data_IF_734165166813
#
_entry.id   IF_734165166813
#
_cell.length_a   1.000
_cell.length_b   1.000
_cell.length_c   1.000
_cell.angle_alpha   90.00
_cell.angle_beta   90.00
_cell.angle_gamma   90.00
#
_symmetry.space_group_name_H-M   'P 1'
#
loop_
_entity.id
_entity.type
_entity.pdbx_description
1 polymer ?
#
# COMPACT_ATOMS: atom_id res chain seq x y z
N UNK A 1 2.59 25.87 -56.53
CA UNK A 1 2.15 25.91 -54.91
C UNK A 1 2.05 24.64 -54.71
N UNK A 2 2.57 24.29 -53.19
CA UNK A 2 2.33 22.79 -52.68
C UNK A 2 0.73 22.49 -52.55
N UNK A 3 0.66 21.08 -53.35
CA UNK A 3 -0.78 20.87 -53.23
C UNK A 3 -1.23 20.60 -51.45
N UNK A 4 -2.29 21.25 -50.91
CA UNK A 4 -2.48 20.89 -49.44
C UNK A 4 -3.14 19.94 -49.57
N UNK A 5 -3.84 19.70 -50.49
CA UNK A 5 -4.41 17.78 -50.30
C UNK A 5 -3.55 16.72 -50.23
N UNK A 6 -1.86 16.84 -50.71
CA UNK A 6 -1.00 15.89 -50.53
C UNK A 6 -0.26 16.34 -48.92
N UNK A 7 -0.39 16.81 -48.08
CA UNK A 7 -0.06 16.90 -46.91
C UNK A 7 -1.34 16.68 -46.15
N UNK A 8 -2.57 17.16 -46.46
CA UNK A 8 -3.22 17.10 -45.50
C UNK A 8 -4.33 15.57 -45.33
N UNK A 9 -4.28 15.14 -46.11
CA UNK A 9 -4.69 13.13 -46.53
C UNK A 9 -3.70 12.34 -45.64
N UNK A 10 -2.57 12.58 -45.65
CA UNK A 10 -1.65 11.81 -44.87
C UNK A 10 -1.86 12.30 -43.57
N UNK A 11 -2.00 13.49 -43.11
CA UNK A 11 -2.26 14.02 -41.61
C UNK A 11 -3.51 13.26 -40.87
N UNK A 12 -4.40 13.70 -41.68
CA UNK A 12 -6.02 12.93 -41.51
C UNK A 12 -5.97 11.62 -40.82
N UNK A 13 -4.98 10.81 -42.03
CA UNK A 13 -5.19 9.26 -42.05
C UNK A 13 -3.99 8.50 -40.55
N UNK A 14 -3.23 9.39 -40.41
CA UNK A 14 -2.56 9.47 -38.89
C UNK A 14 -3.22 9.37 -37.90
N UNK A 15 -3.84 10.57 -37.87
CA UNK A 15 -5.22 11.04 -37.00
C UNK A 15 -5.94 9.74 -36.59
N UNK A 16 -6.99 9.50 -37.60
CA UNK A 16 -7.57 8.30 -38.00
C UNK A 16 -7.09 7.21 -37.04
N UNK A 17 -5.59 6.59 -37.46
CA UNK A 17 -5.62 5.88 -36.86
C UNK A 17 -4.93 5.90 -35.39
N UNK A 18 -4.37 7.19 -34.97
CA UNK A 18 -4.44 7.33 -33.50
C UNK A 18 -6.01 7.05 -32.67
N UNK A 19 -6.91 7.71 -33.85
CA UNK A 19 -8.12 7.54 -33.02
C UNK A 19 -8.43 5.70 -32.61
N UNK A 20 -8.07 5.34 -34.01
CA UNK A 20 -8.84 3.89 -33.81
C UNK A 20 -8.17 3.48 -33.11
N UNK A 21 -6.81 2.94 -32.76
CA UNK A 21 -5.93 2.66 -31.92
C UNK A 21 -6.37 2.77 -30.16
N UNK A 22 -7.07 4.03 -29.79
CA UNK A 22 -7.41 4.67 -29.01
C UNK A 22 -8.60 4.01 -28.43
N UNK A 23 -9.63 4.30 -29.41
CA UNK A 23 -10.79 3.17 -29.43
C UNK A 23 -10.43 1.89 -29.18
N UNK A 24 -9.67 1.10 -29.84
CA UNK A 24 -9.00 -0.42 -29.72
C UNK A 24 -8.76 -0.57 -28.15
N UNK A 25 -7.68 0.25 -27.68
CA UNK A 25 -7.46 0.27 -26.40
C UNK A 25 -8.43 0.35 -25.52
N UNK A 26 -9.08 1.18 -25.61
CA UNK A 26 -10.55 1.57 -24.53
C UNK A 26 -11.31 0.24 -24.70
N UNK A 27 -11.74 -0.34 -25.48
CA UNK A 27 -12.29 -1.42 -25.75
C UNK A 27 -11.67 -3.06 -25.11
N UNK A 28 -10.20 -2.87 -25.19
CA UNK A 28 -9.78 -4.00 -24.55
C UNK A 28 -9.75 -3.54 -23.13
N UNK A 29 -9.82 -2.67 -22.55
CA UNK A 29 -9.90 -2.65 -21.05
C UNK A 29 -11.20 -2.73 -20.71
N UNK A 30 -12.21 -3.22 -21.39
CA UNK A 30 -13.46 -3.91 -20.79
C UNK A 30 -12.65 -5.19 -20.83
N UNK A 31 -11.84 -5.68 -21.14
CA UNK A 31 -11.86 -7.50 -21.06
C UNK A 31 -10.92 -7.50 -19.36
N UNK A 32 -11.50 -8.41 -19.10
CA UNK A 32 -10.79 -8.49 -17.41
C UNK A 32 -9.40 -8.63 -17.08
N UNK A 33 -8.95 -9.70 -17.87
CA UNK A 33 -7.64 -10.09 -17.94
C UNK A 33 -7.06 -9.17 -18.39
N UNK A 34 -7.16 -8.17 -19.65
CA UNK A 34 -6.35 -6.96 -20.14
C UNK A 34 -6.33 -6.12 -18.90
N UNK A 35 -7.60 -5.73 -18.22
CA UNK A 35 -7.58 -4.34 -17.22
C UNK A 35 -6.74 -4.74 -16.56
N UNK A 36 -7.02 -6.15 -15.37
CA UNK A 36 -6.17 -6.60 -14.63
C UNK A 36 -4.50 -6.10 -14.99
N UNK A 37 -4.20 -6.11 -15.75
CA UNK A 37 -2.59 -6.56 -16.10
C UNK A 37 -2.39 -4.75 -16.18
N UNK A 38 -3.44 -4.37 -16.61
CA UNK A 38 -3.25 -3.06 -16.50
C UNK A 38 -3.16 -1.85 -15.33
N UNK A 39 -4.43 -2.44 -14.60
CA UNK A 39 -3.81 -1.70 -13.25
C UNK A 39 -3.08 -2.14 -12.51
N UNK A 40 -2.47 -3.47 -12.35
CA UNK A 40 -1.67 -4.16 -11.47
C UNK A 40 -0.28 -3.89 -11.96
N UNK A 41 -0.14 -3.76 -12.93
CA UNK A 41 1.61 -4.22 -14.43
C UNK A 41 1.71 -5.27 -13.56
N UNK A 42 1.43 -6.56 -13.23
CA UNK A 42 1.92 -7.70 -12.55
C UNK A 42 3.25 -8.32 -13.17
N UNK A 43 3.31 -8.74 -14.70
CA UNK A 43 3.49 -9.45 -15.53
C UNK A 43 4.82 -8.68 -15.58
N UNK A 44 5.03 -7.54 -15.12
CA UNK A 44 6.22 -6.41 -14.91
C UNK A 44 7.36 -6.68 -13.65
N UNK A 45 8.17 -7.75 -14.26
CA UNK A 45 9.19 -8.43 -13.06
C UNK A 45 10.05 -7.54 -13.32
N UNK A 46 10.23 -5.99 -12.46
CA UNK A 46 11.07 -5.25 -12.16
C UNK A 46 12.04 -5.72 -10.93
N UNK A 47 12.93 -5.76 -10.68
CA UNK A 47 14.18 -5.28 -11.12
C UNK A 47 14.27 -6.48 -12.67
N UNK A 48 14.72 -6.39 -13.71
CA UNK A 48 14.79 -7.49 -14.82
C UNK A 48 16.44 -8.06 -13.85
N UNK A 49 16.67 -9.83 -14.48
CA UNK A 49 17.70 -10.32 -14.34
C UNK A 49 18.47 -10.46 -12.96
N UNK A 50 17.40 -10.30 -12.12
CA UNK A 50 17.61 -10.58 -10.15
C UNK A 50 16.70 -11.38 -10.23
N UNK A 51 17.24 -12.55 -9.05
CA UNK A 51 16.46 -13.21 -8.02
C UNK A 51 16.40 -13.24 -6.92
N UNK A 52 15.07 -13.19 -6.53
CA UNK A 52 14.54 -12.76 -5.22
C UNK A 52 15.00 -13.69 -4.42
N UNK A 53 15.49 -14.73 -4.52
CA UNK A 53 16.30 -15.82 -3.72
C UNK A 53 17.01 -15.45 -3.10
N UNK A 54 17.78 -14.17 -3.79
CA UNK A 54 19.58 -13.72 -3.58
C UNK A 54 19.47 -12.27 -3.14
N UNK A 55 18.70 -12.01 -1.97
CA UNK A 55 18.48 -10.88 -1.29
C UNK A 55 19.42 -9.44 -1.36
N UNK A 56 20.63 -10.34 -1.36
CA UNK A 56 22.56 -9.61 -1.43
C UNK A 56 22.29 -8.60 -2.72
N UNK A 57 21.91 -9.21 -3.41
CA UNK A 57 21.21 -8.28 -5.14
C UNK A 57 20.91 -6.67 -5.11
N UNK A 58 20.39 -6.67 -3.66
CA UNK A 58 19.76 -5.25 -3.30
C UNK A 58 20.05 -4.99 -2.20
N UNK A 59 21.53 -4.75 -1.74
CA UNK A 59 22.20 -4.53 -0.85
C UNK A 59 22.07 -5.01 0.88
N UNK A 60 21.06 -6.05 0.85
CA UNK A 60 21.25 -6.93 2.61
C UNK A 60 22.60 -7.02 2.93
N UNK A 61 22.34 -7.35 3.74
CA UNK A 61 23.62 -8.79 4.49
C UNK A 61 23.15 -10.07 4.49
N UNK A 62 24.39 -10.57 3.93
CA UNK A 62 24.27 -12.16 4.14
C UNK A 62 23.45 -12.73 5.27
N UNK A 63 22.07 -13.55 5.66
CA UNK A 63 21.64 -14.35 6.16
C UNK A 63 20.72 -12.96 6.79
N UNK A 64 20.18 -11.77 6.39
CA UNK A 64 19.75 -11.12 7.44
C UNK A 64 18.20 -10.88 6.43
N UNK A 65 17.88 -11.49 5.08
CA UNK A 65 16.86 -12.08 4.42
C UNK A 65 16.07 -13.07 4.39
N UNK A 66 15.65 -13.93 4.76
CA UNK A 66 14.98 -15.27 4.41
C UNK A 66 13.89 -15.61 3.62
N UNK A 67 14.29 -15.24 2.54
CA UNK A 67 13.07 -16.57 1.45
C UNK A 67 12.18 -17.53 1.58
N UNK A 68 11.09 -17.57 1.09
CA UNK A 68 10.64 -18.73 1.23
C UNK A 68 8.91 -18.66 0.84
N UNK A 69 8.43 -19.82 0.83
CA UNK A 69 6.84 -19.67 0.46
C UNK A 69 5.92 -19.51 1.20
N UNK A 70 4.75 -19.25 0.67
CA UNK A 70 3.08 -19.10 1.95
C UNK A 70 2.51 -19.41 1.05
N UNK A 71 1.89 -20.45 1.60
CA UNK A 71 0.45 -20.72 1.04
C UNK A 71 -0.72 -19.86 1.09
N UNK A 72 -1.91 -19.98 0.39
CA UNK A 72 -2.68 -19.46 0.23
C UNK A 72 -3.91 -20.64 0.61
N UNK A 73 -5.31 -20.03 1.15
CA UNK A 73 -6.15 -21.09 1.69
C UNK A 73 -7.05 -21.13 0.50
N UNK A 74 -7.06 -20.81 -0.94
CA UNK A 74 -7.71 -21.32 -2.17
C UNK A 74 -6.67 -21.55 -3.39
N UNK A 75 -5.00 -22.03 -2.74
CA UNK A 75 -4.20 -22.58 -3.22
C UNK A 75 -2.85 -21.76 -4.35
N UNK A 76 -3.04 -20.77 -3.88
CA UNK A 76 -1.93 -19.74 -4.68
C UNK A 76 -0.35 -19.65 -3.52
N UNK A 77 0.60 -19.61 -4.13
CA UNK A 77 1.51 -19.62 -3.20
C UNK A 77 2.26 -18.44 -3.87
N UNK A 78 2.53 -18.00 -2.66
CA UNK A 78 3.84 -16.41 -2.54
C UNK A 78 4.81 -16.01 -2.38
N UNK A 79 5.81 -15.69 -2.59
CA UNK A 79 6.84 -15.44 -1.99
C UNK A 79 7.20 -14.71 -1.41
N UNK A 80 7.92 -14.93 -0.18
CA UNK A 80 8.03 -13.58 0.90
C UNK A 80 9.28 -14.00 1.31
N UNK A 81 9.40 -13.07 1.52
CA UNK A 81 11.08 -12.24 2.47
C UNK A 81 10.45 -12.15 3.88
N UNK A 82 10.97 -12.65 4.79
CA UNK A 82 11.24 -12.86 6.25
C UNK A 82 12.96 -11.73 6.35
N UNK A 83 12.53 -10.03 6.92
CA UNK A 83 13.39 -9.75 7.03
C UNK A 83 13.97 -8.99 8.34
N UNK A 84 15.74 -9.34 8.81
CA UNK A 84 15.56 -9.10 9.89
C UNK A 84 16.28 -7.82 10.57
N UNK A 85 15.84 -7.18 11.45
CA UNK A 85 15.92 -6.03 12.01
C UNK A 85 17.54 -5.75 12.35
N UNK A 86 18.28 -4.89 12.38
CA UNK A 86 19.68 -4.54 11.87
C UNK A 86 20.46 -4.87 13.50
N UNK A 87 19.66 -5.03 14.62
CA UNK A 87 20.05 -4.98 16.09
C UNK A 87 20.02 -6.83 16.35
N UNK A 88 19.15 -7.06 15.85
CA UNK A 88 18.84 -8.72 15.77
C UNK A 88 20.52 -9.29 15.45
N UNK A 89 20.14 -8.38 13.74
CA UNK A 89 21.48 -9.42 13.18
C UNK A 89 22.31 -9.05 13.31
N UNK A 90 23.12 -7.74 14.22
CA UNK A 90 24.50 -7.40 14.80
C UNK A 90 24.90 -8.32 15.78
N UNK A 91 23.40 -8.63 16.59
CA UNK A 91 24.22 -9.87 17.51
C UNK A 91 24.15 -11.41 17.65
N UNK A 92 23.66 -11.82 15.83
CA UNK A 92 23.40 -13.19 15.89
C UNK A 92 24.46 -13.52 14.49
N UNK A 93 24.92 -12.42 14.19
CA UNK A 93 25.67 -12.42 12.54
C UNK A 93 26.37 -13.69 12.11
N UNK A 94 27.18 -14.54 12.86
CA UNK A 94 28.09 -15.26 12.77
C UNK A 94 27.34 -16.12 12.50
N UNK A 95 26.02 -16.79 13.34
CA UNK A 95 25.35 -18.25 13.13
C UNK A 95 24.78 -17.86 11.85
N UNK A 96 23.78 -16.54 11.14
CA UNK A 96 23.29 -16.06 10.29
C UNK A 96 23.84 -16.30 9.38
N UNK A 97 25.26 -16.02 8.97
CA UNK A 97 25.77 -16.38 8.39
C UNK A 97 26.21 -18.00 7.83
N UNK A 98 26.10 -18.92 9.00
CA UNK A 98 26.63 -20.19 9.04
C UNK A 98 25.06 -20.82 8.47
N UNK A 99 23.84 -20.12 8.44
CA UNK A 99 23.08 -20.80 7.62
C UNK A 99 22.72 -20.88 6.55
N UNK A 100 22.35 -21.71 5.40
CA UNK A 100 21.95 -21.90 4.44
C UNK A 100 21.57 -20.77 3.47
N UNK A 101 21.69 -20.45 1.72
CA UNK A 101 20.87 -18.97 1.30
C UNK A 101 20.33 -19.43 0.75
N UNK A 102 19.08 -18.65 -0.07
CA UNK A 102 18.21 -18.95 -1.15
C UNK A 102 16.92 -19.12 -0.49
N UNK A 103 15.70 -19.82 -1.53
CA UNK A 103 14.76 -20.19 -0.82
C UNK A 103 14.42 -21.34 0.35
N UNK A 104 14.00 -21.44 1.31
CA UNK A 104 13.87 -22.38 2.17
C UNK A 104 12.34 -22.75 2.19
N UNK A 105 12.34 -23.94 2.46
CA UNK A 105 11.15 -24.26 2.14
C UNK A 105 10.09 -24.99 4.07
N UNK A 106 11.30 -24.99 4.87
CA UNK A 106 11.02 -24.95 5.87
C UNK A 106 11.40 -23.96 6.60
N UNK A 107 10.50 -23.06 6.82
CA UNK A 107 10.99 -21.68 7.19
C UNK A 107 11.00 -21.64 8.71
N UNK A 108 10.42 -22.42 9.73
CA UNK A 108 10.51 -22.41 11.33
C UNK A 108 11.57 -22.82 11.48
N UNK A 109 12.56 -23.84 11.21
CA UNK A 109 13.52 -24.45 11.08
C UNK A 109 14.69 -22.70 11.21
N UNK A 110 14.27 -21.94 10.87
CA UNK A 110 15.50 -20.86 10.78
C UNK A 110 15.39 -19.81 11.96
N UNK A 111 16.80 -19.38 11.83
CA UNK A 111 16.93 -18.25 12.74
C UNK A 111 15.82 -17.30 13.23
N UNK A 112 15.84 -16.72 11.85
CA UNK A 112 14.85 -15.50 11.50
C UNK A 112 13.22 -15.97 12.35
N UNK A 113 12.88 -16.92 11.68
CA UNK A 113 11.75 -17.44 12.44
C UNK A 113 11.66 -17.34 13.55
N UNK A 114 12.99 -18.48 14.29
CA UNK A 114 12.71 -18.61 16.02
C UNK A 114 12.67 -17.41 16.42
N UNK A 115 14.01 -16.15 15.98
CA UNK A 115 13.68 -15.10 16.92
C UNK A 115 12.41 -14.02 17.10
N UNK A 116 11.37 -14.09 15.89
CA UNK A 116 10.68 -13.13 15.57
C UNK A 116 9.15 -13.96 16.94
N UNK A 117 9.85 -15.16 16.93
CA UNK A 117 8.63 -16.75 17.77
C UNK A 117 8.50 -15.63 19.05
N UNK A 118 10.04 -16.44 19.48
CA UNK A 118 10.56 -16.24 20.85
C UNK A 118 10.92 -14.73 21.42
N UNK A 119 11.13 -13.60 20.80
CA UNK A 119 11.17 -12.67 21.74
C UNK A 119 9.68 -12.16 21.97
N UNK A 120 9.45 -11.87 23.32
CA UNK A 120 8.01 -11.25 23.56
C UNK A 120 7.99 -9.91 23.12
N UNK A 121 9.27 -9.27 22.96
CA UNK A 121 9.32 -7.75 22.85
C UNK A 121 9.19 -7.14 21.08
N UNK A 122 9.76 -8.43 20.29
CA UNK A 122 10.17 -8.24 18.81
C UNK A 122 8.63 -7.60 18.37
N UNK A 123 8.16 -6.80 17.66
CA UNK A 123 7.85 -6.45 16.27
C UNK A 123 7.47 -6.82 15.52
N UNK A 124 6.38 -6.55 14.15
CA UNK A 124 6.26 -6.86 12.95
C UNK A 124 5.75 -5.94 12.43
N UNK A 125 6.23 -5.72 11.04
CA UNK A 125 5.55 -4.90 9.94
C UNK A 125 4.91 -6.12 8.71
N UNK A 126 3.90 -6.07 8.67
CA UNK A 126 3.11 -6.54 7.63
C UNK A 126 3.45 -5.76 6.81
N UNK A 127 4.11 -5.19 5.25
CA UNK A 127 4.60 -4.90 4.15
C UNK A 127 3.64 -5.23 3.24
N UNK A 128 3.08 -4.55 2.62
CA UNK A 128 2.05 -4.36 1.77
C UNK A 128 2.52 -3.46 0.62
N UNK A 129 3.37 -3.83 -0.75
CA UNK A 129 3.74 -3.20 -2.02
C UNK A 129 2.90 -2.75 -3.27
N UNK A 130 2.93 -1.40 -3.62
CA UNK A 130 1.79 -0.97 -5.03
C UNK A 130 1.98 -1.94 -6.06
N UNK A 131 1.24 -1.26 -6.94
CA UNK A 131 1.06 -1.88 -8.61
C UNK A 131 2.52 -2.19 -9.30
N UNK A 132 2.95 -2.88 -9.85
CA UNK A 132 3.68 -3.37 -11.15
C UNK A 132 5.20 -3.65 -10.16
N UNK A 133 5.89 -4.57 -10.86
CA UNK A 133 7.36 -5.10 -10.12
C UNK A 133 7.46 -5.92 -9.19
N UNK A 134 8.27 -6.36 -8.24
CA UNK A 134 8.05 -7.33 -7.31
C UNK A 134 8.54 -6.64 -5.72
N UNK A 135 8.35 -6.98 -4.81
CA UNK A 135 8.93 -6.58 -3.44
C UNK A 135 9.97 -5.59 -3.11
N UNK A 136 10.86 -6.44 -4.26
CA UNK A 136 12.29 -5.85 -4.39
C UNK A 136 12.38 -4.89 -5.61
N UNK A 137 11.38 -4.42 -6.03
CA UNK A 137 11.73 -3.21 -6.94
C UNK A 137 12.09 -1.94 -6.24
N UNK A 138 13.56 -1.52 -7.26
CA UNK A 138 13.37 0.31 -6.97
C UNK A 138 14.06 0.07 -5.33
N UNK A 139 13.05 0.69 -4.85
CA UNK A 139 12.79 1.92 -3.66
C UNK A 139 12.16 1.46 -2.56
N UNK A 140 11.93 -0.07 -2.48
CA UNK A 140 11.13 -1.11 -1.56
C UNK A 140 11.94 -1.86 -0.96
N UNK A 141 13.70 -2.32 -1.26
CA UNK A 141 14.83 -2.73 -0.33
C UNK A 141 15.38 -1.59 0.36
N UNK A 142 14.93 -0.35 0.01
CA UNK A 142 16.07 0.88 0.64
C UNK A 142 14.36 1.18 2.07
N UNK A 143 13.23 1.32 1.45
CA UNK A 143 12.43 1.34 2.36
C UNK A 143 12.55 0.73 3.31
N UNK A 144 12.97 -0.63 3.70
CA UNK A 144 12.97 -2.16 4.23
C UNK A 144 14.33 -1.31 5.48
N UNK A 145 15.18 -0.99 4.37
CA UNK A 145 16.46 -0.46 5.60
C UNK A 145 16.07 0.47 6.55
N UNK A 146 15.34 1.84 5.48
CA UNK A 146 14.61 2.56 6.59
C UNK A 146 13.77 2.21 7.81
N UNK A 147 12.98 1.60 7.52
CA UNK A 147 12.56 1.09 9.03
C UNK A 147 13.18 1.08 10.15
N UNK A 148 14.06 0.32 9.82
CA UNK A 148 15.11 -0.12 11.00
C UNK A 148 15.29 0.91 12.36
N UNK A 149 15.84 2.38 10.68
CA UNK A 149 16.35 3.31 11.83
C UNK A 149 15.54 3.68 13.14
N UNK A 150 14.18 3.41 13.63
CA UNK A 150 13.90 3.98 14.84
C UNK A 150 12.86 2.63 15.28
N UNK A 151 12.82 1.76 14.88
CA UNK A 151 12.35 0.21 14.88
C UNK A 151 13.11 -0.11 15.35
N UNK A 152 13.75 -0.71 16.69
CA UNK A 152 14.56 -1.22 17.33
C UNK A 152 13.27 -3.12 17.24
N UNK A 153 13.89 -4.18 17.32
CA UNK A 153 13.39 -5.54 16.99
C UNK A 153 12.09 -5.44 16.33
N UNK A 154 11.98 -4.61 15.21
CA UNK A 154 10.83 -5.02 14.28
C UNK A 154 11.14 -5.66 12.99
N UNK A 155 10.80 -6.84 13.19
CA UNK A 155 10.93 -7.28 11.72
C UNK A 155 9.88 -6.86 10.53
N UNK A 156 10.28 -7.35 9.53
CA UNK A 156 9.75 -7.37 8.52
C UNK A 156 8.78 -8.67 7.68
N UNK A 157 7.90 -8.89 7.06
CA UNK A 157 7.32 -9.52 6.41
C UNK A 157 6.76 -9.28 5.12
N UNK A 158 7.77 -9.13 4.02
CA UNK A 158 7.30 -8.34 2.57
C UNK A 158 7.17 -9.81 1.91
N UNK A 159 5.96 -9.73 0.59
CA UNK A 159 5.75 -10.73 -0.43
C UNK A 159 5.10 -10.06 -1.61
N UNK A 160 5.40 -11.01 -2.57
CA UNK A 160 4.77 -10.72 -3.73
C UNK A 160 3.02 -11.20 -3.90
N UNK A 161 2.21 -10.32 -4.04
CA UNK A 161 1.09 -10.51 -4.40
C UNK A 161 0.89 -11.85 -5.65
N UNK A 162 -0.26 -12.77 -5.40
CA UNK A 162 -0.38 -13.43 -6.31
C UNK A 162 -0.52 -12.81 -8.00
N UNK A 163 0.25 -13.42 -8.97
CA UNK A 163 0.70 -12.91 -10.05
C UNK A 163 1.41 -11.79 -10.49
N UNK A 164 2.69 -11.65 -8.96
CA UNK A 164 3.49 -10.35 -9.01
C UNK A 164 4.89 -11.33 -8.83
N UNK A 165 5.93 -11.05 -9.43
CA UNK A 165 7.49 -11.36 -9.01
C UNK A 165 7.22 -12.93 -9.31
N UNK A 166 7.57 -13.56 -8.30
CA UNK A 166 7.35 -15.24 -8.02
C UNK A 166 6.34 -15.70 -7.65
N UNK A 167 5.35 -15.34 -7.20
CA UNK A 167 3.98 -15.79 -6.88
C UNK A 167 3.26 -16.26 -8.33
N UNK A 168 2.33 -17.37 -7.82
CA UNK A 168 1.53 -17.97 -8.52
C UNK A 168 0.36 -17.33 -9.09
N UNK A 169 -0.51 -17.90 -9.80
CA UNK A 169 -2.13 -17.16 -9.77
C UNK A 169 -2.05 -15.38 -10.76
N UNK A 170 -3.38 -14.91 -10.52
CA UNK A 170 -3.66 -13.65 -11.15
C UNK A 170 -4.46 -12.88 -9.87
N UNK A 171 -3.37 -11.37 -10.56
CA UNK A 171 -4.18 -10.80 -8.90
C UNK A 171 -6.01 -9.95 -9.47
N UNK A 172 -6.21 -9.94 -8.60
CA UNK A 172 -7.34 -9.29 -8.92
C UNK A 172 -7.83 -9.20 -6.89
N UNK A 173 -9.57 -7.89 -6.95
CA UNK A 173 -9.52 -7.62 -5.46
C UNK A 173 -9.69 -8.02 -4.65
N UNK A 174 -10.32 -9.53 -4.70
CA UNK A 174 -10.29 -10.83 -3.80
C UNK A 174 -9.37 -11.37 -3.85
N UNK A 175 -8.71 -11.75 -5.09
CA UNK A 175 -7.29 -12.13 -4.42
C UNK A 175 -6.15 -12.44 -4.13
N UNK A 176 -6.23 -10.55 -3.87
CA UNK A 176 -4.93 -9.62 -2.74
C UNK A 176 -5.58 -9.59 -1.46
N UNK A 177 -6.89 -9.77 -1.44
CA UNK A 177 -7.31 -10.30 0.48
C UNK A 177 -7.44 -11.23 0.75
N UNK A 178 -6.93 -12.34 -0.30
CA UNK A 178 -6.84 -13.61 0.54
C UNK A 178 -5.18 -13.83 0.38
N UNK A 179 -4.74 -13.01 0.14
CA UNK A 179 -2.85 -12.80 0.00
C UNK A 179 -2.86 -11.85 1.46
N UNK A 180 -3.36 -11.48 1.77
CA UNK A 180 -2.91 -10.35 2.70
C UNK A 180 -3.64 -11.02 3.87
N UNK A 181 -4.87 -12.25 3.68
CA UNK A 181 -5.24 -12.98 5.01
C UNK A 181 -4.27 -14.11 5.28
N UNK A 182 -3.75 -14.62 4.37
CA UNK A 182 -3.02 -15.74 4.51
C UNK A 182 -1.59 -15.37 5.56
N UNK A 183 -1.14 -13.69 4.97
CA UNK A 183 -0.10 -13.52 5.19
C UNK A 183 -0.40 -13.13 7.21
N UNK A 184 -1.15 -12.46 7.26
CA UNK A 184 -1.83 -12.10 8.79
C UNK A 184 -2.00 -13.68 9.36
N UNK A 185 -2.66 -14.62 8.70
CA UNK A 185 -2.61 -16.08 9.43
C UNK A 185 -1.15 -16.71 9.93
N UNK A 186 -0.51 -16.45 8.82
CA UNK A 186 1.05 -17.01 9.37
C UNK A 186 1.62 -16.35 10.56
N UNK A 187 1.53 -14.57 10.27
CA UNK A 187 2.23 -14.02 11.28
C UNK A 187 1.56 -14.38 12.81
N UNK A 188 0.27 -14.42 12.84
CA UNK A 188 -0.30 -14.79 14.28
C UNK A 188 -0.67 -16.32 14.77
N UNK A 189 -0.42 -16.83 13.50
CA UNK A 189 -0.61 -18.36 13.86
C UNK A 189 0.60 -19.17 14.04
N UNK A 190 1.66 -19.21 12.78
CA UNK A 190 2.52 -19.73 13.21
C UNK A 190 3.70 -19.12 13.71
N UNK A 191 3.80 -18.00 13.45
CA UNK A 191 4.92 -17.47 14.32
C UNK A 191 4.28 -16.63 15.67
N UNK A 192 2.91 -16.43 16.06
CA UNK A 192 2.53 -16.51 16.88
C UNK A 192 2.55 -15.10 17.75
N UNK A 193 2.36 -13.91 16.70
CA UNK A 193 2.82 -12.52 16.80
C UNK A 193 1.05 -12.14 17.14
N UNK A 194 1.29 -11.38 18.41
CA UNK A 194 0.15 -10.76 18.72
C UNK A 194 -0.31 -9.51 17.95
N UNK A 195 -1.53 -9.39 17.33
CA UNK A 195 -1.90 -8.06 16.86
C UNK A 195 -1.35 -6.63 17.03
N UNK A 196 -1.43 -6.48 18.43
CA UNK A 196 -0.63 -5.47 19.17
C UNK A 196 0.49 -5.14 19.01
N UNK A 197 1.46 -6.04 18.42
CA UNK A 197 2.54 -6.10 18.02
C UNK A 197 2.86 -6.04 16.36
N UNK A 198 1.95 -5.83 15.77
CA UNK A 198 2.13 -6.15 13.88
C UNK A 198 1.41 -4.58 13.74
N UNK A 199 1.89 -3.88 13.39
CA UNK A 199 1.61 -2.44 12.23
C UNK A 199 1.54 -3.23 10.73
N UNK A 200 0.42 -2.69 10.03
CA UNK A 200 0.11 -3.00 8.73
C UNK A 200 1.11 -1.29 7.81
N UNK A 201 1.40 -2.34 7.29
CA UNK A 201 2.00 -0.74 6.21
C UNK A 201 1.51 -1.08 4.11
N UNK A 202 0.70 0.00 4.34
CA UNK A 202 0.72 -0.16 2.18
C UNK A 202 1.07 0.77 1.71
N UNK A 203 1.66 0.59 0.61
CA UNK A 203 2.01 1.95 -0.50
C UNK A 203 1.34 1.97 -1.77
N UNK A 204 0.46 2.18 -2.36
CA UNK A 204 -0.16 3.10 -3.24
C UNK A 204 -1.31 1.69 -3.15
N UNK A 205 -1.53 0.92 -3.88
CA UNK A 205 -1.97 -0.55 -4.16
C UNK A 205 -2.22 -1.28 -3.15
N UNK A 206 -1.16 -1.50 -2.09
CA UNK A 206 -0.58 -1.92 -0.67
C UNK A 206 -2.06 -0.96 0.01
N UNK A 207 -2.21 -0.13 0.25
CA UNK A 207 -3.10 1.00 1.09
C UNK A 207 -4.59 0.44 1.43
N UNK A 208 -4.60 0.18 -0.31
CA UNK A 208 -6.49 -0.03 -0.45
C UNK A 208 -6.86 -1.93 0.00
N UNK A 209 -5.41 -2.39 -0.09
CA UNK A 209 -5.41 -3.99 0.24
C UNK A 209 -5.28 -3.74 1.64
N UNK A 210 -4.63 -2.85 2.67
CA UNK A 210 -4.49 -2.97 4.01
C UNK A 210 -5.37 -2.34 5.04
N UNK A 211 -6.51 -1.18 4.07
CA UNK A 211 -7.34 -0.79 4.47
C UNK A 211 -8.75 -2.18 4.17
N UNK A 212 -8.76 -2.68 3.15
CA UNK A 212 -9.69 -3.64 2.78
C UNK A 212 -9.55 -4.89 4.12
N UNK A 213 -8.21 -5.20 4.52
CA UNK A 213 -8.24 -6.04 5.37
C UNK A 213 -8.18 -5.94 6.25
N UNK A 214 -8.07 -4.33 7.15
CA UNK A 214 -8.75 -4.18 8.24
C UNK A 214 -10.39 -3.92 8.39
N UNK A 215 -11.10 -3.73 7.52
CA UNK A 215 -11.80 -3.53 7.63
C UNK A 215 -12.94 -5.09 7.86
N UNK A 216 -11.99 -5.54 6.53
CA UNK A 216 -12.86 -7.28 6.89
C UNK A 216 -12.30 -8.10 8.32
N UNK A 217 -11.19 -8.01 8.89
CA UNK A 217 -10.66 -8.12 10.24
C UNK A 217 -11.80 -7.59 11.00
N UNK A 218 -11.98 -6.18 11.55
CA UNK A 218 -12.50 -5.57 12.26
C UNK A 218 -14.57 -6.07 12.15
N UNK A 219 -14.60 -6.51 11.28
CA UNK A 219 -16.08 -7.04 11.38
C UNK A 219 -16.54 -8.48 11.32
N UNK A 220 -15.55 -9.76 11.83
CA UNK A 220 -15.39 -10.97 12.31
C UNK A 220 -16.20 -11.01 13.66
N UNK A 221 -16.75 -12.05 13.79
CA UNK A 221 -17.19 -12.51 14.96
C UNK A 221 -16.19 -12.36 16.25
N UNK A 222 -15.29 -12.58 15.92
CA UNK A 222 -13.97 -12.65 16.84
C UNK A 222 -12.90 -10.95 15.70
N UNK A 223 -13.28 -10.03 16.56
CA UNK A 223 -12.33 -8.82 15.81
C UNK A 223 -11.05 -8.95 15.70
N UNK A 224 -10.07 -8.60 14.96
CA UNK A 224 -8.59 -8.05 15.18
C UNK A 224 -8.60 -6.89 14.59
N UNK A 225 -7.65 -5.85 15.64
CA UNK A 225 -6.80 -5.15 15.45
C UNK A 225 -5.78 -4.75 15.45
N UNK A 226 -4.96 -4.64 14.83
CA UNK A 226 -3.45 -4.30 14.75
C UNK A 226 -3.12 -3.25 15.46
N UNK A 227 -1.77 -2.73 16.15
CA UNK A 227 -1.40 -1.94 16.24
C UNK A 227 -1.09 -0.67 15.95
N UNK A 228 -1.25 -0.31 14.43
CA UNK A 228 -1.46 0.84 13.76
C UNK A 228 -1.47 0.28 12.01
N UNK A 229 -1.85 1.53 11.67
CA UNK A 229 -1.70 1.64 10.04
C UNK A 229 -0.85 2.62 9.12
N UNK A 230 -0.18 2.09 8.31
CA UNK A 230 0.70 3.55 7.72
C UNK A 230 0.10 2.91 6.68
N UNK A 231 0.06 3.97 5.66
CA UNK A 231 -0.46 4.47 4.19
C UNK A 231 0.21 5.56 3.33
N UNK A 232 0.66 5.11 2.74
CA UNK A 232 1.54 5.94 1.71
C UNK A 232 1.53 6.02 0.67
N UNK A 233 0.75 7.43 0.30
CA UNK A 233 0.51 7.86 -1.61
C UNK A 233 -0.60 7.25 -1.35
N UNK A 234 -1.66 6.71 -0.67
CA UNK A 234 -3.36 6.18 -0.34
C UNK A 234 -4.01 6.70 -1.37
N UNK A 235 -5.34 6.04 -2.32
CA UNK A 235 -5.95 6.44 -3.00
C UNK A 235 -7.32 6.71 -2.59
N UNK A 236 -8.54 7.05 -2.89
CA UNK A 236 -9.87 6.49 -2.31
C UNK A 236 -10.63 5.40 -3.22
N UNK A 237 -10.40 5.05 -4.53
CA UNK A 237 -10.86 4.30 -5.32
C UNK A 237 -10.49 4.19 -7.05
N UNK A 238 -10.19 2.99 -7.56
CA UNK A 238 -9.74 3.41 -9.15
C UNK A 238 -10.39 3.97 -10.22
N UNK A 239 -11.62 4.48 -10.04
CA UNK A 239 -12.60 4.80 -10.65
C UNK A 239 -11.93 6.53 -10.32
N UNK A 240 -11.45 6.99 -9.33
CA UNK A 240 -11.18 8.57 -9.21
C UNK A 240 -9.48 8.38 -10.12
N UNK A 241 -8.87 7.53 -9.82
CA UNK A 241 -7.62 7.51 -10.50
C UNK A 241 -7.93 7.41 -11.88
N UNK A 242 -9.00 6.83 -12.68
CA UNK A 242 -8.69 6.79 -13.77
C UNK A 242 -9.40 8.29 -14.01
N UNK A 243 -8.95 9.06 -14.08
CA UNK A 243 -9.39 10.64 -14.85
C UNK A 243 -7.54 11.27 -15.10
N UNK A 244 -7.11 10.86 -14.22
CA UNK A 244 -5.39 11.14 -13.90
C UNK A 244 -4.49 10.30 -13.46
N UNK A 245 -4.79 8.93 -14.04
CA UNK A 245 -3.91 7.95 -14.21
C UNK A 245 -3.15 7.81 -14.88
N UNK A 246 -1.87 7.79 -15.37
CA UNK A 246 -0.76 7.51 -16.46
C UNK A 246 -0.06 6.21 -15.92
N UNK A 247 -0.57 5.60 -17.46
CA UNK A 247 0.29 4.11 -17.82
C UNK A 247 1.68 4.39 -17.67
N UNK A 248 2.08 4.05 -16.76
CA UNK A 248 3.83 4.39 -16.52
C UNK A 248 4.24 5.22 -16.33
N UNK A 249 3.26 6.40 -15.56
CA UNK A 249 3.51 8.12 -15.46
C UNK A 249 3.44 8.21 -16.30
N UNK A 250 3.38 8.33 -17.90
CA UNK A 250 3.35 8.78 -18.85
C UNK A 250 2.45 9.28 -19.37
N UNK A 251 1.38 7.82 -19.37
CA UNK A 251 0.06 7.75 -20.59
C UNK A 251 -1.33 8.01 -19.87
N UNK A 252 -1.74 9.31 -19.57
CA UNK A 252 -3.21 9.17 -19.35
C UNK A 252 -4.09 8.55 -19.67
N UNK A 253 -4.67 7.49 -18.81
CA UNK A 253 -5.65 6.52 -19.31
C UNK A 253 -6.48 6.62 -20.03
N UNK A 254 -7.14 7.66 -19.40
CA UNK A 254 -8.84 8.32 -19.93
C UNK A 254 -9.23 9.79 -20.43
N UNK A 255 -7.79 10.47 -20.26
CA UNK A 255 -7.64 11.65 -20.41
C UNK A 255 -8.02 12.29 -21.40
N UNK A 256 -8.21 11.54 -23.00
CA UNK A 256 -8.68 12.36 -24.09
C UNK A 256 -10.42 12.34 -24.18
N UNK A 257 -10.80 11.42 -23.25
CA UNK A 257 -12.27 11.22 -22.95
C UNK A 257 -12.75 11.96 -21.57
N UNK A 258 -11.75 12.35 -20.89
CA UNK A 258 -12.20 12.91 -19.49
C UNK A 258 -12.95 13.97 -19.59
N UNK A 259 -12.99 14.81 -20.91
CA UNK A 259 -14.00 15.97 -21.61
C UNK A 259 -15.42 15.70 -21.38
N UNK A 260 -16.10 14.48 -21.27
CA UNK A 260 -16.60 13.59 -21.78
C UNK A 260 -17.50 13.08 -20.35
N UNK A 261 -18.24 13.27 -19.31
CA UNK A 261 -18.45 12.85 -18.14
C UNK A 261 -19.05 11.62 -18.49
N UNK A 262 -20.41 11.38 -19.86
CA UNK A 262 -21.17 10.26 -20.02
C UNK A 262 -19.73 8.83 -19.84
N UNK A 263 -18.51 9.18 -20.56
CA UNK A 263 -17.97 8.17 -21.19
C UNK A 263 -16.86 7.81 -19.97
N UNK A 264 -16.80 8.57 -19.17
CA UNK A 264 -15.89 7.86 -18.15
C UNK A 264 -16.43 7.41 -17.33
N UNK A 265 -17.87 7.56 -17.02
CA UNK A 265 -19.28 6.91 -16.43
C UNK A 265 -19.00 5.41 -17.32
N UNK A 266 -19.23 5.47 -18.21
CA UNK A 266 -19.92 4.28 -19.29
C UNK A 266 -18.59 3.58 -18.94
N UNK A 267 -17.11 3.83 -19.03
CA UNK A 267 -16.44 2.75 -19.14
C UNK A 267 -15.66 2.26 -17.69
N UNK A 268 -16.08 2.86 -16.79
CA UNK A 268 -16.02 3.00 -15.50
C UNK A 268 -17.22 2.02 -14.81
N UNK A 269 -18.29 1.39 -15.29
CA UNK A 269 -18.81 0.98 -14.97
C UNK A 269 -18.22 -1.08 -16.00
N UNK A 270 -17.29 -0.33 -16.29
CA UNK A 270 -16.49 -1.96 -16.82
C UNK A 270 -15.57 -2.12 -15.86
N UNK A 271 -14.97 -1.46 -14.44
CA UNK A 271 -13.96 -1.66 -13.59
C UNK A 271 -14.34 -2.69 -12.82
N UNK A 272 -13.65 -3.97 -12.95
CA UNK A 272 -13.95 -5.32 -12.11
C UNK A 272 -13.42 -5.31 -10.64
N UNK A 273 -12.42 -4.40 -10.55
CA UNK A 273 -11.37 -4.46 -9.28
C UNK A 273 -11.66 -2.85 -9.06
N UNK A 274 -12.79 -2.44 -7.99
CA UNK A 274 -12.45 -1.48 -8.01
C UNK A 274 -11.77 -0.35 -6.47
N UNK A 275 -11.82 -1.32 -5.73
CA UNK A 275 -10.54 -0.79 -4.48
C UNK A 275 -11.23 0.33 -3.33
N UNK A 276 -12.28 0.55 -3.55
CA UNK A 276 -13.25 1.41 -2.33
C UNK A 276 -12.50 1.81 -0.74
N UNK A 277 -11.62 2.51 -1.37
CA UNK A 277 -10.72 2.57 0.38
C UNK A 277 -11.17 3.67 0.96
N UNK A 278 -11.97 4.52 0.44
CA UNK A 278 -12.88 5.74 1.09
C UNK A 278 -13.93 4.87 1.76
N UNK A 279 -14.50 4.02 1.47
CA UNK A 279 -16.06 3.41 2.21
C UNK A 279 -15.50 2.46 3.19
N UNK A 280 -14.64 1.77 2.55
CA UNK A 280 -13.65 0.71 3.31
C UNK A 280 -12.92 1.48 4.71
N UNK A 281 -12.51 2.26 4.51
CA UNK A 281 -11.56 3.40 5.98
C UNK A 281 -12.89 3.29 6.93
N UNK A 282 -13.50 4.55 5.84
CA UNK A 282 -14.88 4.91 7.33
C UNK A 282 -15.63 3.87 7.64
N UNK A 283 -15.76 2.63 6.84
CA UNK A 283 -16.16 1.75 7.50
C UNK A 283 -16.07 0.82 8.62
N UNK A 284 -14.28 0.68 8.45
CA UNK A 284 -13.56 0.58 9.52
C UNK A 284 -13.81 1.15 10.61
N UNK A 285 -13.28 2.79 10.53
CA UNK A 285 -13.13 3.62 11.69
C UNK A 285 -14.84 3.39 12.49
N UNK A 286 -15.54 3.43 11.78
CA UNK A 286 -16.78 3.52 12.54
C UNK A 286 -17.34 2.09 13.10
N UNK A 287 -16.65 1.02 12.59
CA UNK A 287 -17.20 -0.44 13.49
C UNK A 287 -16.14 -0.21 14.67
N UNK A 288 -14.46 0.20 14.54
CA UNK A 288 -14.13 0.17 15.46
C UNK A 288 -14.86 0.63 17.21
N UNK A 289 -15.31 2.09 16.88
CA UNK A 289 -16.49 2.51 17.56
C UNK A 289 -17.00 1.62 18.66
N UNK A 290 -18.01 0.64 18.22
CA UNK A 290 -18.49 -0.45 18.53
C UNK A 290 -17.99 -1.91 19.53
N UNK A 291 -16.60 -1.93 19.38
CA UNK A 291 -16.32 -3.38 19.38
C UNK A 291 -15.17 -2.65 20.79
N UNK A 292 -15.86 -4.00 21.48
CA UNK A 292 -15.06 -3.81 23.01
C UNK A 292 -14.08 -4.74 22.99
N UNK A 293 -12.88 -3.89 24.02
CA UNK A 293 -11.52 -4.67 23.98
C UNK A 293 -11.13 -4.50 25.42
N UNK A 294 -10.73 -5.61 26.17
CA UNK A 294 -10.22 -5.15 27.50
C UNK A 294 -8.78 -4.45 27.94
N UNK A 295 -8.45 -3.81 28.03
CA UNK A 295 -7.31 -2.76 28.11
C UNK A 295 -6.80 -1.76 27.21
N UNK A 296 -8.07 -1.63 26.33
CA UNK A 296 -7.63 -1.02 25.17
C UNK A 296 -8.33 0.18 24.43
N UNK A 297 -8.52 1.33 24.83
CA UNK A 297 -9.09 2.47 24.42
C UNK A 297 -9.25 2.86 23.16
N UNK A 298 -7.77 2.72 22.78
CA UNK A 298 -7.66 3.24 20.98
C UNK A 298 -7.56 1.84 20.31
N UNK A 299 -8.42 1.53 19.69
CA UNK A 299 -9.08 0.41 18.39
C UNK A 299 -7.78 0.46 17.09
N UNK A 300 -7.56 1.94 16.94
CA UNK A 300 -7.24 2.22 15.45
C UNK A 300 -6.28 3.24 15.51
N UNK A 301 -5.07 3.24 15.21
CA UNK A 301 -4.26 4.18 14.67
C UNK A 301 -3.82 4.40 13.06
N UNK A 302 -4.13 5.01 12.43
CA UNK A 302 -3.88 4.95 10.70
C UNK A 302 -3.26 6.68 10.80
N UNK A 303 -2.01 6.43 10.19
CA UNK A 303 -0.78 7.63 9.75
C UNK A 303 -1.00 7.66 8.25
N UNK A 304 -1.38 8.74 7.46
CA UNK A 304 -1.84 8.64 5.88
C UNK A 304 -0.46 9.73 5.49
N UNK A 305 0.02 9.70 4.61
CA UNK A 305 1.55 10.13 4.22
C UNK A 305 1.62 10.03 2.57
N UNK A 306 1.59 11.46 2.02
CA UNK A 306 1.59 11.47 0.22
C UNK A 306 2.47 12.75 0.55
N UNK A 307 2.70 12.97 -0.73
CA UNK A 307 3.93 14.36 -0.88
C UNK A 307 2.90 15.35 -2.25
N UNK A 308 3.00 15.99 -2.41
CA UNK A 308 2.27 17.18 -2.91
C UNK A 308 2.51 16.85 -4.86
N UNK A 309 3.89 16.54 -4.85
CA UNK A 309 5.07 16.44 -6.03
C UNK A 309 4.99 15.48 -6.42
N UNK A 310 3.56 14.47 -5.64
CA UNK A 310 3.50 12.93 -6.66
C UNK A 310 3.01 12.83 -7.98
N UNK A 311 3.81 12.84 -8.95
CA UNK A 311 3.11 12.51 -10.58
C UNK A 311 2.23 11.87 -10.44
N UNK A 312 2.01 10.57 -9.79
CA UNK A 312 1.45 9.60 -9.87
C UNK A 312 -0.39 9.19 -9.52
N UNK A 313 -0.08 9.58 -8.36
CA UNK A 313 -1.20 9.83 -7.70
C UNK A 313 -1.47 11.40 -6.79
N UNK A 314 -2.54 11.81 -7.53
CA UNK A 314 -2.78 13.44 -6.42
C UNK A 314 -2.83 13.22 -5.14
N UNK A 315 -2.08 14.10 -4.72
CA UNK A 315 -2.53 14.33 -2.90
C UNK A 315 -3.66 14.39 -1.96
N UNK A 316 -4.33 15.05 -3.22
CA UNK A 316 -5.98 15.59 -2.59
C UNK A 316 -6.25 14.38 -2.61
N UNK A 317 -6.23 13.16 -3.44
CA UNK A 317 -6.88 11.34 -2.58
C UNK A 317 -6.74 11.16 -1.16
N UNK A 318 -5.69 11.72 -0.61
CA UNK A 318 -5.26 11.50 0.82
C UNK A 318 -5.97 12.29 1.65
N UNK A 319 -6.45 13.67 0.75
CA UNK A 319 -6.89 14.64 2.10
C UNK A 319 -8.61 13.82 2.03
N UNK A 320 -8.90 13.55 0.42
CA UNK A 320 -10.59 12.78 0.30
C UNK A 320 -10.74 11.72 1.51
N UNK A 321 -9.44 10.70 1.43
CA UNK A 321 -9.56 9.52 2.02
C UNK A 321 -9.53 10.10 3.63
N UNK A 322 -8.94 10.68 4.12
CA UNK A 322 -9.08 11.27 5.42
C UNK A 322 -10.57 11.80 5.38
N UNK A 323 -11.35 12.90 5.01
CA UNK A 323 -12.88 13.55 5.05
C UNK A 323 -13.28 12.43 5.13
N UNK A 324 -13.37 10.76 4.49
CA UNK A 324 -14.27 10.30 4.08
C UNK A 324 -14.66 9.23 5.76
N UNK A 325 -12.96 9.09 6.01
CA UNK A 325 -12.75 8.46 7.09
C UNK A 325 -13.40 8.84 8.46
N UNK A 326 -13.28 10.23 8.46
CA UNK A 326 -13.77 11.00 9.83
C UNK A 326 -15.08 11.52 9.33
N UNK A 327 -15.33 11.99 8.40
CA UNK A 327 -16.78 12.86 7.96
C UNK A 327 -18.22 11.52 7.58
N UNK A 328 -17.45 10.56 6.82
CA UNK A 328 -18.50 9.71 5.95
C UNK A 328 -19.60 8.88 6.74
N UNK A 329 -19.79 9.19 8.00
CA UNK A 329 -21.26 8.89 8.88
C UNK A 329 -21.71 10.18 9.52
N UNK A 330 -22.11 11.33 9.17
CA UNK A 330 -22.16 12.45 9.95
C UNK A 330 -23.47 12.96 9.02
N UNK A 331 -23.87 12.95 8.24
CA UNK A 331 -24.72 13.76 7.36
C UNK A 331 -24.62 13.03 5.85
N UNK A 332 -25.90 13.08 5.42
CA UNK A 332 -26.28 12.45 4.16
C UNK A 332 -25.67 13.27 2.42
N UNK A 333 -25.92 14.39 3.30
CA UNK A 333 -25.02 16.40 2.46
C UNK A 333 -23.97 16.03 2.67
N UNK A 334 -23.16 15.81 0.98
CA UNK A 334 -21.92 15.96 0.60
C UNK A 334 -21.80 17.23 0.67
N UNK A 335 -21.89 18.05 0.55
CA UNK A 335 -21.64 19.44 0.19
C UNK A 335 -21.25 20.07 1.39
N UNK A 336 -21.89 19.87 2.30
CA UNK A 336 -22.25 20.17 3.56
C UNK A 336 -20.71 19.44 4.78
N UNK A 337 -20.84 18.11 4.51
CA UNK A 337 -19.24 16.97 4.88
C UNK A 337 -18.51 17.85 4.20
N UNK A 338 -18.34 18.55 3.28
CA UNK A 338 -16.88 19.30 2.84
C UNK A 338 -17.09 20.56 3.38
N UNK A 339 -17.63 21.39 2.73
CA UNK A 339 -17.40 22.73 3.81
C UNK A 339 -17.14 22.87 5.43
N UNK A 340 -17.46 21.81 6.23
CA UNK A 340 -17.21 21.35 7.51
C UNK A 340 -15.72 20.58 7.78
N UNK A 341 -15.58 20.35 6.91
CA UNK A 341 -14.37 19.63 6.87
C UNK A 341 -13.16 20.34 6.64
N UNK A 342 -13.20 21.18 5.38
CA UNK A 342 -11.91 22.11 4.96
C UNK A 342 -11.74 22.76 5.86
N UNK A 343 -13.26 23.39 6.91
CA UNK A 343 -13.35 24.34 7.96
C UNK A 343 -12.36 24.03 9.21
N UNK A 344 -12.59 22.52 9.96
CA UNK A 344 -12.01 22.15 10.28
C UNK A 344 -10.31 21.78 10.11
N UNK A 345 -10.43 20.81 8.86
CA UNK A 345 -8.41 21.31 8.56
C UNK A 345 -8.23 22.11 8.48
N UNK A 346 -8.74 23.59 8.35
CA UNK A 346 -7.93 24.90 8.52
C UNK A 346 -7.88 25.21 9.62
N UNK A 347 -8.45 24.75 11.25
CA UNK A 347 -8.07 24.71 12.29
C UNK A 347 -7.25 24.01 12.93
N UNK A 348 -7.09 22.81 11.99
CA UNK A 348 -6.38 21.77 13.01
C UNK A 348 -4.41 21.24 12.43
N UNK A 349 -4.72 21.70 10.91
CA UNK A 349 -3.66 21.70 10.57
C UNK A 349 -2.20 22.76 11.20
N UNK A 350 -1.21 21.53 11.48
CA UNK A 350 0.32 22.52 11.61
C UNK A 350 0.77 22.69 10.27
N UNK A 351 1.46 23.78 9.67
CA UNK A 351 1.91 24.14 8.52
C UNK A 351 3.62 23.80 9.11
N UNK A 352 4.04 23.07 8.14
CA UNK A 352 5.52 22.79 8.75
C UNK A 352 6.57 23.50 7.26
N UNK A 353 6.01 24.62 6.67
CA UNK A 353 6.92 25.57 5.91
C UNK A 353 7.25 24.78 4.51
N UNK A 354 8.49 24.90 4.31
CA UNK A 354 9.00 23.54 3.57
C UNK A 354 8.78 22.23 3.22
N UNK A 355 8.69 21.87 4.84
CA UNK A 355 8.37 20.52 5.04
C UNK A 355 6.93 19.74 4.74
N UNK A 356 5.88 21.01 3.93
CA UNK A 356 4.54 20.40 3.95
C UNK A 356 3.66 21.08 5.30
N UNK A 357 2.75 19.54 5.87
CA UNK A 357 1.71 19.99 6.67
C UNK A 357 1.25 18.63 7.55
N UNK A 358 1.19 18.82 8.73
CA UNK A 358 0.85 17.67 9.73
C UNK A 358 -0.88 18.18 9.93
N UNK A 359 -1.95 16.91 10.34
CA UNK A 359 -3.17 17.12 10.89
C UNK A 359 -3.19 15.96 11.51
N UNK A 360 -3.66 16.00 12.92
CA UNK A 360 -4.22 14.99 13.54
C UNK A 360 -6.39 14.88 13.93
N UNK A 361 -6.75 13.87 14.18
CA UNK A 361 -7.96 13.77 14.13
C UNK A 361 -8.14 12.65 15.38
N UNK A 362 -8.30 13.11 16.37
CA UNK A 362 -8.46 12.15 17.48
C UNK A 362 -9.75 11.99 17.43
N UNK A 363 -10.24 10.82 17.29
CA UNK A 363 -11.96 9.94 17.53
C UNK A 363 -12.19 9.19 19.00
N UNK A 364 -13.04 8.48 19.58
CA UNK A 364 -13.38 8.12 20.35
C UNK A 364 -12.94 7.08 20.30
N UNK A 365 -12.36 6.57 19.41
CA UNK A 365 -11.94 4.97 19.44
C UNK A 365 -10.51 5.10 18.54
N UNK A 366 -9.76 5.60 18.55
CA UNK A 366 -8.64 5.88 17.64
C UNK A 366 -7.94 7.27 17.06
N UNK A 367 -7.08 7.23 16.52
CA UNK A 367 -6.82 8.61 15.74
C UNK A 367 -6.29 8.16 14.65
N UNK A 368 -6.48 9.43 13.49
CA UNK A 368 -6.19 9.31 12.40
C UNK A 368 -5.18 10.63 12.11
N UNK A 369 -3.85 10.56 11.44
CA UNK A 369 -3.13 11.32 11.12
C UNK A 369 -2.64 11.37 9.66
N UNK A 370 -2.58 12.53 9.25
CA UNK A 370 -2.23 12.82 7.94
C UNK A 370 -1.01 13.58 7.90
N UNK A 371 0.05 13.58 6.91
CA UNK A 371 1.38 14.03 7.00
C UNK A 371 1.69 14.17 5.43
N UNK A 372 1.48 15.76 4.95
CA UNK A 372 1.54 15.93 3.64
C UNK A 372 2.73 16.77 3.56
N UNK A 373 3.51 16.49 2.59
CA UNK A 373 4.95 16.77 2.02
C UNK A 373 4.84 17.39 1.27
N UNK A 374 5.71 18.83 1.08
CA UNK A 374 5.55 19.16 -0.39
C UNK A 374 6.50 18.25 -1.48
N UNK A 375 7.60 17.79 -0.87
CA UNK A 375 8.75 16.81 -1.71
C UNK A 375 8.75 15.50 -1.42
N UNK A 376 8.63 14.90 -2.48
CA UNK A 376 8.93 13.02 -2.19
C UNK A 376 8.56 12.11 -3.45
N UNK A 377 7.87 12.50 -4.18
CA UNK A 377 7.63 11.86 -5.20
C UNK A 377 7.16 10.56 -5.19
N UNK A 378 6.43 10.06 -6.35
CA UNK A 378 5.98 8.95 -5.24
C UNK A 378 6.62 7.50 -4.81
N UNK A 379 7.91 7.46 -5.06
CA UNK A 379 8.25 6.08 -4.33
C UNK A 379 9.62 6.56 -3.67
N UNK A 380 10.03 7.73 -3.98
CA UNK A 380 11.46 8.33 -3.18
C UNK A 380 11.54 8.19 -1.88
N UNK A 381 10.19 9.02 -1.25
CA UNK A 381 9.59 9.32 -0.08
C UNK A 381 9.74 8.46 0.45
N UNK A 382 10.02 6.87 0.51
CA UNK A 382 9.55 5.72 1.43
C UNK A 382 11.21 5.79 1.87
N UNK A 383 12.34 6.35 1.53
CA UNK A 383 13.59 5.73 1.96
C UNK A 383 14.06 7.04 2.69
N UNK A 384 12.91 7.91 3.12
CA UNK A 384 13.43 8.87 4.14
C UNK A 384 12.68 8.66 5.54
N UNK A 385 13.47 9.62 6.61
CA UNK A 385 13.17 9.58 7.93
C UNK A 385 11.38 9.82 7.99
N UNK A 386 10.96 10.42 7.63
CA UNK A 386 9.32 10.07 7.22
C UNK A 386 8.59 8.56 7.58
N UNK A 387 9.08 7.99 7.14
CA UNK A 387 8.74 6.52 7.18
C UNK A 387 9.07 5.72 8.25
N UNK A 388 10.06 6.18 9.17
CA UNK A 388 11.14 5.29 9.86
C UNK A 388 10.22 5.84 10.80
N UNK A 389 9.98 7.20 11.15
CA UNK A 389 9.17 8.22 11.94
C UNK A 389 7.49 7.59 12.12
N UNK A 390 7.34 7.53 10.96
CA UNK A 390 5.83 7.39 10.95
C UNK A 390 5.62 5.59 11.28
N UNK A 391 6.28 4.78 11.31
CA UNK A 391 6.09 3.16 11.65
C UNK A 391 6.23 3.16 13.55
N UNK A 392 7.36 3.51 13.38
CA UNK A 392 7.68 4.31 15.26
C UNK A 392 6.85 4.79 15.76
N UNK A 393 6.32 5.71 15.17
CA UNK A 393 4.72 6.20 15.75
C UNK A 393 3.22 5.10 15.79
N UNK A 394 3.39 4.60 14.64
CA UNK A 394 2.39 3.59 14.60
C UNK A 394 2.64 2.52 16.12
N UNK A 395 3.43 1.98 16.75
CA UNK A 395 3.80 1.29 17.32
C UNK A 395 3.65 2.12 18.67
N UNK A 396 4.11 3.49 18.68
CA UNK A 396 4.26 3.84 19.78
C UNK A 396 2.52 4.67 20.65
N UNK A 397 1.55 5.01 19.42
CA UNK A 397 -0.11 5.52 20.18
C UNK A 397 0.22 7.04 19.81
N UNK A 398 -0.73 7.75 20.48
CA UNK A 398 -0.40 9.30 20.41
C UNK A 398 0.63 9.86 21.18
N UNK A 399 2.02 10.37 21.04
CA UNK A 399 2.50 10.97 21.86
C UNK A 399 2.38 11.30 23.11
N UNK A 400 3.17 10.20 23.89
CA UNK A 400 3.49 10.25 25.28
C UNK A 400 4.39 11.34 25.35
N UNK A 401 3.68 12.72 26.01
CA UNK A 401 4.55 13.84 26.06
C UNK A 401 5.90 13.75 27.21
N UNK A 402 6.74 12.79 26.92
CA UNK A 402 8.22 12.84 27.55
C UNK A 402 9.14 12.80 26.95
N UNK A 403 9.18 13.91 26.66
CA UNK A 403 10.56 14.72 26.67
C UNK A 403 11.43 15.33 27.93
#
# INVERSE_FOLDING_TARGET
>A
MVNISAIVLPLLSILGAIVGAYILFLALLTIPPIQRHIIYLHRIKLPFLKDLNIPEQWRFLRGQVTPFNLETSDGETLHTWHILPLDVYRQHHDDLRAEPTGLRVKIDDTFSFKSLREDPEARLVLYFHGAAGTMAMVHRPESYHTIFSLSPRTHILAFDYRGFGRSTGMPSEAGLLHDALALVEFAMTDLVVPPERIVLFGQSLGTAVVVKLSCELAIRKKPVLFKGMVLMSPFTDIASLTKTFRLGGVVPLLSPIASFPWLVTFFNGFLVDKWDSGGQLAKFVGKCGGIEMEGREEKFNVMIIHAEDDPRIPWTQSKELLRRAVFGRRTDDESVNENEFEAELKKRKVELVAGGWDVEWKGISGVIKAHILKFGLHGPFMRHPVLSLAIAKAFEGTFEKDI
#
